data_IF_726469057499
#
_entry.id   IF_726469057499
#
_cell.length_a   1.000
_cell.length_b   1.000
_cell.length_c   1.000
_cell.angle_alpha   90.00
_cell.angle_beta   90.00
_cell.angle_gamma   90.00
#
_symmetry.space_group_name_H-M   'P 1'
#
loop_
_entity.id
_entity.type
_entity.pdbx_description
1 polymer ?
#
# COMPACT_ATOMS: atom_id res chain seq x y z
N UNK A 1 -0.95 12.87 23.46
CA UNK A 1 -1.43 11.65 23.74
C UNK A 1 -0.28 10.47 22.61
N UNK A 2 -0.52 10.64 21.41
CA UNK A 2 0.16 9.77 19.87
C UNK A 2 1.99 10.74 19.66
N UNK A 3 1.81 12.16 20.10
CA UNK A 3 2.31 13.10 19.63
C UNK A 3 4.07 12.04 21.21
N UNK A 4 3.79 11.85 21.94
CA UNK A 4 4.41 11.08 23.01
C UNK A 4 5.03 10.23 23.20
N UNK A 5 3.94 9.26 22.45
CA UNK A 5 4.39 7.76 21.97
C UNK A 5 5.50 7.73 20.81
N UNK A 6 4.97 8.69 20.02
CA UNK A 6 5.98 8.38 18.83
C UNK A 6 7.15 9.65 19.08
N UNK A 7 7.12 9.96 20.19
CA UNK A 7 8.84 11.34 20.49
C UNK A 7 8.54 12.06 19.92
N UNK A 8 7.87 12.59 18.65
CA UNK A 8 8.03 14.23 17.67
C UNK A 8 6.42 14.58 17.30
N UNK A 9 6.31 15.78 16.81
CA UNK A 9 5.27 17.05 16.98
C UNK A 9 4.36 16.22 15.82
N UNK A 10 2.73 15.79 16.15
CA UNK A 10 1.89 15.19 14.91
C UNK A 10 1.79 15.90 13.91
N UNK A 11 1.75 16.44 13.04
CA UNK A 11 1.50 17.42 11.74
C UNK A 11 0.81 16.38 11.24
N UNK A 12 0.30 16.73 9.82
CA UNK A 12 -0.77 16.07 8.91
C UNK A 12 0.11 14.95 8.08
N UNK A 13 1.44 15.29 7.78
CA UNK A 13 2.29 14.54 7.09
C UNK A 13 2.60 12.98 8.44
N UNK A 14 2.69 13.50 9.42
CA UNK A 14 2.92 12.49 10.22
C UNK A 14 1.91 11.74 10.69
N UNK A 15 0.40 12.05 10.73
CA UNK A 15 -0.51 11.21 10.55
C UNK A 15 -1.06 10.77 9.86
N UNK A 16 -0.50 11.22 8.42
CA UNK A 16 -1.10 10.38 7.08
C UNK A 16 0.36 9.13 6.85
N UNK A 17 1.60 9.02 7.51
CA UNK A 17 2.66 8.28 8.06
C UNK A 17 2.16 7.16 9.04
N UNK A 18 1.25 7.22 10.08
CA UNK A 18 0.70 6.61 11.01
C UNK A 18 -0.56 5.77 10.02
N UNK A 19 -1.28 5.65 8.76
CA UNK A 19 -2.21 5.48 8.35
C UNK A 19 -1.49 3.77 7.71
N UNK A 20 -0.19 3.41 8.29
CA UNK A 20 0.77 2.51 7.78
C UNK A 20 -0.07 0.71 8.56
N UNK A 21 -0.93 0.00 7.78
CA UNK A 21 -0.88 -0.99 8.18
C UNK A 21 -0.34 -2.57 7.80
N UNK A 22 -0.39 -3.49 8.75
CA UNK A 22 0.63 -4.35 8.44
C UNK A 22 -0.21 -5.49 7.16
N UNK A 23 0.57 -5.87 6.43
CA UNK A 23 0.05 -6.70 5.10
C UNK A 23 1.13 -7.88 5.33
N UNK A 24 0.74 -9.32 6.05
CA UNK A 24 1.22 -10.45 5.88
C UNK A 24 1.20 -11.62 4.99
N UNK A 25 1.27 -11.71 4.25
CA UNK A 25 1.26 -13.08 3.04
C UNK A 25 2.36 -14.63 3.18
N UNK A 26 1.87 -15.07 4.18
CA UNK A 26 2.95 -16.34 3.85
C UNK A 26 2.14 -17.58 3.08
N UNK A 27 3.21 -17.92 1.82
CA UNK A 27 3.22 -18.66 0.93
C UNK A 27 3.81 -19.82 1.16
N UNK A 28 3.21 -21.12 1.23
CA UNK A 28 4.34 -22.41 1.40
C UNK A 28 5.17 -22.59 -0.21
N UNK A 29 6.03 -22.97 0.28
CA UNK A 29 7.71 -23.16 -1.20
C UNK A 29 7.82 -22.21 -1.77
N UNK A 30 7.44 -20.59 -1.13
CA UNK A 30 8.26 -19.47 -1.46
C UNK A 30 9.06 -18.93 -1.08
N UNK A 31 10.19 -17.93 -1.34
CA UNK A 31 11.00 -17.37 -0.60
C UNK A 31 10.49 -16.31 0.00
N UNK A 32 10.35 -15.93 1.43
CA UNK A 32 9.72 -14.49 1.82
C UNK A 32 11.11 -13.63 1.79
N UNK A 33 10.32 -12.40 2.21
CA UNK A 33 11.17 -11.16 2.37
C UNK A 33 10.10 -9.66 2.27
N UNK A 34 11.30 -8.90 2.67
CA UNK A 34 10.25 -7.62 3.06
C UNK A 34 9.88 -6.84 2.01
N UNK A 35 8.79 -6.36 1.79
CA UNK A 35 8.38 -6.04 0.69
C UNK A 35 8.76 -4.58 1.33
N UNK A 36 9.24 -3.58 0.67
CA UNK A 36 8.72 -2.07 0.69
C UNK A 36 8.17 -1.12 -0.74
N UNK A 37 7.99 -1.71 -1.23
CA UNK A 37 6.66 -0.75 -2.51
C UNK A 37 5.96 -0.83 -1.41
N UNK A 38 5.36 0.84 -2.07
CA UNK A 38 4.18 1.42 -1.44
C UNK A 38 2.51 0.85 -2.18
N UNK A 39 1.47 0.00 -0.90
CA UNK A 39 0.55 -0.22 -1.62
C UNK A 39 -0.65 -0.06 -1.03
N UNK A 40 -1.71 -0.44 -1.68
CA UNK A 40 -2.96 0.11 -0.86
C UNK A 40 -3.41 -1.28 -0.66
N UNK A 41 -5.16 -1.57 0.01
CA UNK A 41 -5.89 -2.28 0.29
C UNK A 41 -6.38 -3.23 -1.05
N UNK A 42 -6.91 -2.39 -2.17
CA UNK A 42 -7.55 -2.42 -3.22
C UNK A 42 -5.91 -3.34 -3.97
N UNK A 43 -5.14 -3.68 -3.22
CA UNK A 43 -3.73 -3.67 -4.24
C UNK A 43 -4.18 -5.50 -4.41
N UNK A 44 -4.40 -5.84 -2.91
CA UNK A 44 -4.17 -7.46 -2.32
C UNK A 44 -5.42 -8.22 -3.71
N UNK A 45 -6.31 -8.28 -3.27
CA UNK A 45 -7.09 -8.95 -4.46
C UNK A 45 -6.17 -9.28 -5.53
N UNK A 46 -5.75 -8.43 -6.56
CA UNK A 46 -5.08 -8.86 -7.56
C UNK A 46 -3.77 -9.90 -7.17
N UNK A 47 -3.34 -9.43 -6.64
CA UNK A 47 -1.83 -9.90 -5.88
C UNK A 47 -2.18 -11.38 -5.77
N UNK A 48 -3.11 -11.68 -4.75
CA UNK A 48 -3.87 -12.82 -4.54
C UNK A 48 -3.97 -13.79 -5.31
N UNK A 49 -4.59 -13.47 -6.27
CA UNK A 49 -5.29 -13.69 -7.63
C UNK A 49 -3.90 -14.39 -8.87
N UNK A 50 -2.99 -13.67 -8.54
CA UNK A 50 -1.90 -13.79 -9.27
C UNK A 50 -1.32 -15.13 -8.64
N UNK A 51 -0.37 -14.61 -7.50
CA UNK A 51 -0.27 -15.97 -6.73
C UNK A 51 -0.75 -17.31 -6.46
N UNK A 52 -2.29 -17.29 -6.75
CA UNK A 52 -2.85 -18.04 -7.00
C UNK A 52 -3.15 -19.29 -8.75
N UNK A 53 -2.15 -17.70 -9.31
CA UNK A 53 -1.86 -18.83 -11.02
C UNK A 53 -3.09 -18.12 -12.17
N UNK A 54 -4.40 -17.35 -10.97
CA UNK A 54 -5.42 -17.05 -12.28
C UNK A 54 -5.39 -15.35 -12.97
N UNK A 55 -5.79 -15.40 -14.05
CA UNK A 55 -5.73 -14.21 -15.06
C UNK A 55 -6.42 -13.26 -14.50
N UNK A 56 -6.13 -11.96 -14.11
CA UNK A 56 -7.15 -10.67 -14.05
C UNK A 56 -7.63 -9.82 -14.99
N UNK A 57 -6.98 -10.68 -16.18
CA UNK A 57 -7.30 -9.25 -16.97
C UNK A 57 -8.65 -9.11 -17.62
N UNK A 58 -9.86 -9.86 -17.28
CA UNK A 58 -11.14 -9.77 -17.48
C UNK A 58 -11.90 -9.32 -16.23
N UNK A 59 -11.26 -8.78 -15.21
CA UNK A 59 -12.01 -8.16 -14.14
C UNK A 59 -12.05 -6.82 -14.20
N UNK A 60 -13.12 -5.86 -13.38
CA UNK A 60 -12.77 -4.41 -13.24
C UNK A 60 -11.94 -4.59 -12.27
N UNK A 61 -10.48 -4.00 -12.02
CA UNK A 61 -9.84 -3.60 -11.00
C UNK A 61 -9.26 -2.50 -10.95
N UNK A 62 -9.60 -2.12 -9.42
CA UNK A 62 -8.47 -0.59 -9.88
C UNK A 62 -7.21 -0.94 -9.15
N UNK A 63 -7.04 -1.97 -8.14
CA UNK A 63 -5.62 -1.78 -7.67
C UNK A 63 -4.80 -3.14 -8.46
N UNK A 64 -3.73 -3.14 -8.63
CA UNK A 64 -2.36 -4.34 -9.23
C UNK A 64 -2.02 -5.13 -8.25
N UNK A 65 -1.32 -6.10 -8.76
CA UNK A 65 -0.24 -7.32 -8.48
C UNK A 65 1.09 -6.41 -7.69
N UNK A 66 1.09 -6.34 -6.33
CA UNK A 66 2.18 -5.73 -5.35
C UNK A 66 3.59 -6.59 -5.50
N UNK A 67 3.41 -7.59 -5.71
CA UNK A 67 4.82 -8.39 -6.42
C UNK A 67 5.31 -8.17 -7.77
N UNK A 68 4.22 -7.57 -8.87
CA UNK A 68 4.86 -7.01 -10.33
C UNK A 68 5.63 -5.85 -10.28
N UNK A 69 6.64 -6.40 -10.98
CA UNK A 69 7.42 -4.77 -11.33
C UNK A 69 6.85 -3.90 -12.05
N UNK A 70 5.75 -4.00 -12.43
CA UNK A 70 4.55 -3.27 -13.06
C UNK A 70 3.81 -1.77 -12.16
N UNK A 71 4.08 -2.69 -10.76
CA UNK A 71 2.98 -1.94 -9.73
C UNK A 71 3.23 -0.40 -9.70
N UNK A 72 2.18 0.20 -10.18
CA UNK A 72 2.05 1.61 -9.76
C UNK A 72 2.09 1.92 -8.08
N UNK A 73 3.38 2.59 -7.56
CA UNK A 73 3.56 3.14 -6.14
C UNK A 73 2.47 3.90 -5.61
N UNK A 74 1.59 4.11 -5.87
CA UNK A 74 0.48 5.33 -5.68
C UNK A 74 -0.89 4.62 -4.30
N UNK A 75 -0.66 5.29 -3.89
CA UNK A 75 -1.73 4.37 -2.44
C UNK A 75 -2.38 5.98 -2.89
N UNK A 76 -3.60 5.59 -3.14
CA UNK A 76 -4.93 6.60 -2.92
C UNK A 76 -5.80 6.71 -1.48
N UNK A 77 -5.67 7.65 -0.92
CA UNK A 77 -6.97 7.57 0.01
C UNK A 77 -8.14 8.22 -0.30
N UNK A 78 -9.01 7.44 0.41
CA UNK A 78 -10.78 7.82 0.57
C UNK A 78 -10.99 9.30 -0.14
N UNK A 79 -10.44 10.59 1.07
CA UNK A 79 -10.18 11.86 0.80
C UNK A 79 -9.86 12.55 0.14
N UNK A 80 -9.46 11.63 -1.38
CA UNK A 80 -8.58 12.72 -2.29
C UNK A 80 -6.90 12.69 -1.91
N UNK A 81 -6.72 12.58 -0.69
CA UNK A 81 -4.89 12.35 -0.37
C UNK A 81 -4.63 11.43 -1.25
N UNK A 82 -3.12 11.37 -1.25
CA UNK A 82 -2.39 10.43 -1.92
C UNK A 82 -0.79 10.23 -1.32
N UNK A 83 -0.33 9.23 -1.10
CA UNK A 83 1.09 8.95 -1.06
C UNK A 83 1.89 8.00 -2.07
N UNK A 84 2.74 8.40 -2.68
CA UNK A 84 3.96 7.91 -3.54
C UNK A 84 5.31 7.80 -2.91
N UNK A 85 6.37 7.17 -3.40
CA UNK A 85 7.48 6.87 -3.11
C UNK A 85 8.13 8.65 -2.86
N UNK A 86 7.60 9.67 -3.57
CA UNK A 86 8.69 11.16 -3.90
C UNK A 86 7.33 11.71 -3.15
N UNK A 87 6.45 11.61 -2.87
CA UNK A 87 5.46 12.75 -3.09
C UNK A 87 4.25 12.06 -2.22
N UNK A 88 3.45 12.71 -0.92
CA UNK A 88 2.84 13.12 0.20
C UNK A 88 1.65 14.11 -0.48
N UNK A 89 0.96 14.00 -0.84
CA UNK A 89 -0.11 15.15 -1.24
C UNK A 89 -1.12 15.03 -0.38
N UNK A 90 -1.20 15.77 0.74
CA UNK A 90 -2.79 16.24 2.09
C UNK A 90 -3.28 17.16 1.63
N UNK A 91 -4.46 17.53 1.30
CA UNK A 91 -5.58 18.32 1.84
C UNK A 91 -5.51 19.46 0.57
N UNK A 92 -5.08 18.82 -0.38
CA UNK A 92 -5.17 19.23 -2.00
C UNK A 92 -3.86 19.77 -2.03
N UNK A 93 -2.94 19.83 -1.48
CA UNK A 93 -1.23 20.47 -2.05
C UNK A 93 -0.32 19.21 -2.02
#
# INVERSE_FOLDING_TARGET
AMSQVMGKEMNSFENAQLQRVPLIIRVPGMKGGVQHQYGGEIDVLPTLLHLLGTDTKNYVQFGSDLLSPEHKQVVPFRNGNYVSPTVTALNGK
#
